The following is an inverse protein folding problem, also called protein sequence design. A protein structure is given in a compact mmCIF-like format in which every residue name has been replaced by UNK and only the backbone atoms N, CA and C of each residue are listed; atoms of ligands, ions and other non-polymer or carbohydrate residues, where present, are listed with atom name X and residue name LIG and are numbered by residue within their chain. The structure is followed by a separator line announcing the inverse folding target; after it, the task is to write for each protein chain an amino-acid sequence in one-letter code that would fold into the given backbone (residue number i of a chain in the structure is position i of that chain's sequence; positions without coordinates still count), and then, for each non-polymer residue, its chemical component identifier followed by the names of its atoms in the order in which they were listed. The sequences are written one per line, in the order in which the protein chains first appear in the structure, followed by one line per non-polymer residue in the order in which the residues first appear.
data_IF_337665024264
#
_entry.id   IF_337665024264
#
_cell.length_a   1.000
_cell.length_b   1.000
_cell.length_c   1.000
_cell.angle_alpha   90.00
_cell.angle_beta   90.00
_cell.angle_gamma   90.00
#
_symmetry.space_group_name_H-M   'P 1'
#
loop_
_entity.id
_entity.type
_entity.pdbx_description
1 polymer ?
#
# COMPACT_ATOMS: atom_id res chain seq x y z
N UNK A 1 -10.16 -31.59 2.64
CA UNK A 1 -10.77 -30.60 2.39
C UNK A 1 -10.48 -28.92 2.10
N UNK A 2 -10.61 -28.62 1.17
CA UNK A 2 -10.14 -26.74 1.09
C UNK A 2 -10.76 -26.07 2.13
N UNK A 3 -9.64 -25.74 3.17
CA UNK A 3 -10.20 -24.64 3.89
C UNK A 3 -11.21 -23.45 3.24
N UNK A 4 -12.68 -23.26 3.40
CA UNK A 4 -12.61 -22.06 3.26
C UNK A 4 -12.84 -21.22 4.42
N UNK A 5 -12.15 -19.93 4.28
CA UNK A 5 -12.14 -18.79 4.73
C UNK A 5 -13.18 -17.64 4.46
N UNK A 6 -13.82 -16.75 5.61
CA UNK A 6 -14.48 -15.78 5.48
C UNK A 6 -14.00 -14.24 5.49
N UNK A 7 -13.71 -13.77 4.31
CA UNK A 7 -13.51 -12.52 4.32
C UNK A 7 -14.60 -11.39 4.79
N UNK A 8 -14.46 -10.47 6.00
CA UNK A 8 -15.53 -9.59 6.64
C UNK A 8 -14.84 -8.32 6.61
N UNK A 9 -15.54 -7.17 5.85
CA UNK A 9 -14.64 -5.55 5.81
C UNK A 9 -16.09 -4.65 6.09
N UNK A 10 -16.08 -3.61 6.87
CA UNK A 10 -16.33 -2.60 7.24
C UNK A 10 -16.22 -1.14 6.59
N UNK A 11 -17.17 -1.16 5.67
CA UNK A 11 -17.56 -0.02 4.34
C UNK A 11 -18.33 1.19 4.44
N UNK A 12 -18.32 2.04 4.35
CA UNK A 12 -20.01 3.05 4.54
C UNK A 12 -20.74 2.47 2.90
N UNK A 13 -21.59 2.66 3.78
CA UNK A 13 -23.18 2.43 2.88
C UNK A 13 -23.04 2.53 1.49
N UNK A 14 -22.83 3.98 1.08
CA UNK A 14 -23.09 4.22 0.11
C UNK A 14 -22.23 4.00 -0.88
N UNK A 15 -20.86 4.24 -0.40
CA UNK A 15 -19.44 2.95 -1.84
C UNK A 15 -20.18 2.09 -1.84
N UNK A 16 -20.62 0.89 -0.62
CA UNK A 16 -21.07 -0.28 -1.06
C UNK A 16 -21.41 -0.42 -2.18
N UNK A 17 -22.69 0.61 -2.08
CA UNK A 17 -24.18 0.56 -3.39
C UNK A 17 -23.22 0.98 -4.44
N UNK A 18 -22.32 1.84 -4.46
CA UNK A 18 -22.21 2.72 -5.30
C UNK A 18 -21.27 1.39 -5.85
N UNK A 19 -20.45 1.26 -5.16
CA UNK A 19 -19.53 -0.24 -5.79
C UNK A 19 -19.78 -1.67 -7.19
N UNK A 20 -20.77 -1.88 -5.95
CA UNK A 20 -22.55 -2.62 -6.47
C UNK A 20 -22.46 -2.69 -7.89
N UNK A 21 -23.04 -1.24 -8.50
CA UNK A 21 -23.56 -1.00 -9.47
C UNK A 21 -22.97 -1.10 -10.28
N UNK A 22 -21.14 -0.59 -10.17
CA UNK A 22 -20.46 -0.59 -11.33
C UNK A 22 -19.84 -1.83 -11.72
N UNK A 23 -19.38 -3.02 -10.40
CA UNK A 23 -19.44 -3.89 -10.31
C UNK A 23 -20.16 -5.01 -11.58
N UNK A 24 -21.85 -5.24 -11.12
CA UNK A 24 -22.60 -5.29 -12.00
C UNK A 24 -22.41 -4.95 -13.23
N UNK A 25 -22.84 -4.18 -13.75
CA UNK A 25 -22.37 -3.32 -15.14
C UNK A 25 -21.09 -3.85 -15.79
N UNK A 26 -19.92 -4.84 -14.87
CA UNK A 26 -19.38 -5.42 -15.47
C UNK A 26 -19.05 -7.11 -15.59
N UNK A 27 -20.45 -7.54 -15.01
CA UNK A 27 -20.57 -8.78 -14.72
C UNK A 27 -20.16 -9.60 -13.31
N UNK A 28 -19.79 -8.98 -12.77
CA UNK A 28 -18.79 -8.87 -10.98
C UNK A 28 -20.27 -9.02 -10.05
N UNK A 29 -19.50 -9.66 -8.95
CA UNK A 29 -19.86 -9.56 -7.71
C UNK A 29 -19.12 -8.56 -6.80
N UNK A 30 -19.33 -7.99 -5.87
CA UNK A 30 -18.63 -7.21 -4.71
C UNK A 30 -17.49 -8.67 -4.34
N UNK A 31 -17.84 -9.90 -4.35
CA UNK A 31 -17.64 -10.41 -3.65
C UNK A 31 -15.95 -11.44 -4.89
N UNK A 32 -16.33 -11.22 -5.87
CA UNK A 32 -16.05 -11.49 -6.82
C UNK A 32 -14.26 -10.99 -7.12
N UNK A 33 -14.81 -9.09 -7.12
CA UNK A 33 -13.93 -8.67 -7.40
C UNK A 33 -12.77 -8.71 -5.93
N UNK A 34 -13.59 -8.83 -4.80
CA UNK A 34 -12.69 -9.13 -3.58
C UNK A 34 -11.55 -10.58 -3.68
N UNK A 35 -12.10 -11.55 -4.52
CA UNK A 35 -11.23 -12.57 -4.79
C UNK A 35 -10.22 -12.58 -5.58
N UNK A 36 -10.56 -11.55 -6.88
CA UNK A 36 -9.60 -10.88 -7.74
C UNK A 36 -8.50 -10.54 -7.15
N UNK A 37 -8.81 -9.51 -6.08
CA UNK A 37 -8.07 -8.61 -5.23
C UNK A 37 -6.87 -9.29 -4.38
N UNK A 38 -7.32 -9.98 -3.67
CA UNK A 38 -6.94 -10.48 -2.94
C UNK A 38 -6.17 -11.87 -3.49
N UNK A 39 -6.19 -12.59 -4.49
CA UNK A 39 -5.38 -13.57 -5.27
C UNK A 39 -4.28 -12.33 -5.83
N UNK A 40 -4.92 -11.12 -6.56
CA UNK A 40 -3.18 -10.33 -7.36
C UNK A 40 -2.18 -10.10 -5.71
N UNK A 41 -2.91 -9.49 -4.66
CA UNK A 41 -2.11 -9.22 -3.52
C UNK A 41 -1.00 -10.61 -3.15
N UNK A 42 -1.85 -11.83 -3.24
CA UNK A 42 -0.88 -12.83 -2.71
C UNK A 42 -0.11 -13.16 -3.66
N UNK A 43 -0.25 -12.72 -4.97
CA UNK A 43 0.64 -13.81 -5.93
C UNK A 43 1.70 -12.21 -6.57
N UNK A 44 1.32 -11.07 -6.63
CA UNK A 44 2.21 -10.04 -7.35
C UNK A 44 3.09 -9.43 -5.50
N UNK A 45 2.80 -10.08 -4.82
CA UNK A 45 3.47 -9.07 -3.52
C UNK A 45 3.42 -7.40 -3.31
N UNK A 46 2.23 -7.31 -4.09
CA UNK A 46 2.29 -5.86 -4.01
C UNK A 46 0.60 -5.04 -4.20
N UNK A 47 0.08 -4.48 -3.84
CA UNK A 47 -1.11 -3.69 -3.93
C UNK A 47 -1.75 -3.14 -5.48
N UNK A 48 -3.05 -3.89 -5.96
CA UNK A 48 -3.49 -3.92 -7.14
C UNK A 48 -3.74 -2.42 -7.70
N UNK A 49 -3.46 -1.37 -6.88
CA UNK A 49 -3.36 0.04 -7.17
C UNK A 49 -2.08 0.37 -6.36
N UNK A 50 -1.50 1.39 -7.16
CA UNK A 50 -0.39 2.07 -6.81
C UNK A 50 -0.56 3.09 -5.38
N UNK A 51 0.26 2.69 -4.51
CA UNK A 51 0.03 3.76 -3.22
C UNK A 51 0.77 4.77 -3.29
N UNK A 52 0.29 5.70 -4.30
CA UNK A 52 1.71 6.58 -4.84
C UNK A 52 1.19 7.65 -3.48
N UNK A 53 0.44 8.26 -3.15
CA UNK A 53 0.30 9.46 -1.84
C UNK A 53 1.40 9.45 -1.12
N UNK A 54 2.44 9.27 -0.38
CA UNK A 54 3.73 9.48 0.67
C UNK A 54 2.70 10.33 1.76
N UNK A 55 2.91 9.94 3.11
CA UNK A 55 1.84 9.76 4.28
C UNK A 55 2.82 11.61 4.31
N UNK A 56 2.11 12.35 5.03
CA UNK A 56 2.64 13.34 5.54
C UNK A 56 4.15 13.96 5.73
N UNK A 57 4.41 12.37 6.76
CA UNK A 57 6.16 12.66 7.03
C UNK A 57 7.05 12.35 6.31
N UNK A 58 6.54 11.20 4.90
CA UNK A 58 7.31 10.91 3.99
C UNK A 58 7.27 12.60 3.15
N UNK A 59 6.83 12.43 3.05
CA UNK A 59 6.58 14.39 2.02
C UNK A 59 7.77 15.28 2.58
N UNK A 60 8.01 15.81 3.90
CA UNK A 60 8.35 16.77 4.48
C UNK A 60 9.97 16.04 4.60
N UNK A 61 10.13 14.53 4.60
CA UNK A 61 11.47 14.18 4.36
C UNK A 61 12.18 14.07 2.84
N UNK A 62 11.13 13.97 2.15
CA UNK A 62 10.94 14.09 0.39
C UNK A 62 11.94 15.87 0.80
N UNK A 63 11.00 16.79 0.65
CA UNK A 63 11.25 18.31 0.91
C UNK A 63 12.24 18.26 1.41
N UNK A 64 13.05 17.91 2.44
CA UNK A 64 13.57 18.37 3.10
C UNK A 64 15.56 17.39 1.91
N UNK A 65 14.59 16.27 1.71
CA UNK A 65 15.88 15.84 0.85
C UNK A 65 16.33 16.97 -0.54
N UNK A 66 15.07 17.32 -1.07
CA UNK A 66 15.58 18.11 -1.85
C UNK A 66 16.02 19.74 -2.14
N UNK A 67 15.85 19.95 -0.42
CA UNK A 67 16.66 21.30 0.05
C UNK A 67 17.65 21.54 0.59
N UNK A 68 18.70 19.74 0.41
CA UNK A 68 19.90 19.77 0.83
C UNK A 68 20.06 19.60 2.55
N UNK A 69 19.14 18.87 2.94
CA UNK A 69 19.09 19.06 4.38
C UNK A 69 19.61 17.78 4.68
N UNK A 70 20.16 17.16 4.04
CA UNK A 70 20.87 15.76 4.40
C UNK A 70 22.12 15.55 4.52
N UNK A 71 22.59 14.47 5.38
CA UNK A 71 23.78 14.43 5.75
C UNK A 71 24.79 13.49 4.83
N UNK A 72 26.06 14.05 4.75
CA UNK A 72 26.60 13.83 3.46
C UNK A 72 27.87 12.98 4.43
N UNK A 73 27.56 11.66 3.99
CA UNK A 73 29.41 11.07 4.35
C UNK A 73 30.30 10.62 3.24
N UNK A 74 31.58 10.26 3.62
CA UNK A 74 32.75 10.36 2.55
C UNK A 74 33.04 8.96 1.99
N UNK A 75 32.03 8.00 3.10
CA UNK A 75 31.93 6.53 2.40
C UNK A 75 31.18 5.91 2.87
N UNK A 76 30.80 4.54 2.69
CA UNK A 76 29.69 3.87 2.69
C UNK A 76 29.85 2.98 4.32
N UNK A 77 31.16 3.11 4.39
CA UNK A 77 31.88 2.60 6.05
C UNK A 77 30.93 3.85 7.04
N UNK A 78 31.29 4.97 6.78
CA UNK A 78 31.01 6.22 7.98
C UNK A 78 29.26 6.37 7.82
N UNK A 79 28.72 6.05 6.95
CA UNK A 79 27.15 6.29 6.87
C UNK A 79 26.63 5.16 7.55
N UNK A 80 27.48 4.04 7.26
CA UNK A 80 27.03 2.64 7.90
C UNK A 80 27.09 2.89 9.66
N UNK A 81 28.10 3.53 10.07
CA UNK A 81 28.19 3.70 11.35
C UNK A 81 27.66 4.73 12.12
N UNK A 82 26.89 5.52 11.06
CA UNK A 82 25.96 7.10 12.07
C UNK A 82 24.65 5.91 11.99
N UNK A 83 24.06 5.22 10.92
CA UNK A 83 22.93 4.80 11.45
C UNK A 83 22.67 3.35 12.14
N UNK A 84 23.95 3.04 12.66
CA UNK A 84 23.45 1.62 13.78
C UNK A 84 24.04 2.27 14.89
N UNK A 85 24.35 3.47 15.08
CA UNK A 85 24.47 4.17 16.08
C UNK A 85 24.19 3.96 17.53
N UNK A 86 22.75 4.12 16.88
CA UNK A 86 21.56 3.58 17.97
C UNK A 86 20.82 2.16 17.89
N UNK A 87 21.53 1.43 17.60
CA UNK A 87 21.17 -0.24 17.93
C UNK A 87 22.01 -0.81 18.84
#
# INVERSE_FOLDING_TARGET
MSANAVVRARIDEHIKEEATVVLAAMGLTVSDAFRIMLTRVAREKALPFEPLIPNATTIEAMKEARRGGLKSFASVEDLMADLNADD
#
